data_IF_172992325043
#
_entry.id   IF_172992325043
#
_cell.length_a   1.000
_cell.length_b   1.000
_cell.length_c   1.000
_cell.angle_alpha   90.00
_cell.angle_beta   90.00
_cell.angle_gamma   90.00
#
_symmetry.space_group_name_H-M   'P 1'
#
loop_
_entity.id
_entity.type
_entity.pdbx_description
1 polymer ?
#
# COMPACT_ATOMS: atom_id res chain seq x y z
N UNK A 1 5.50 15.29 49.14
CA UNK A 1 4.40 15.17 49.00
C UNK A 1 3.82 15.91 47.89
N UNK A 2 3.91 16.58 46.50
CA UNK A 2 3.68 18.37 46.06
C UNK A 2 2.75 17.36 45.14
N UNK A 3 1.40 17.39 45.15
CA UNK A 3 0.66 16.80 44.05
C UNK A 3 0.26 17.33 42.76
N UNK A 4 0.23 16.64 41.48
CA UNK A 4 0.10 16.74 40.40
C UNK A 4 -0.96 17.90 39.78
N UNK A 5 -0.95 18.87 41.01
CA UNK A 5 -2.59 19.28 40.60
C UNK A 5 -2.07 20.44 39.34
N UNK A 6 -0.98 21.10 39.47
CA UNK A 6 -0.55 22.84 39.02
C UNK A 6 -0.08 22.41 37.39
N UNK A 7 -0.64 21.35 36.73
CA UNK A 7 -0.03 21.61 35.18
C UNK A 7 -1.18 21.59 34.69
N UNK A 8 -2.88 21.35 35.28
CA UNK A 8 -4.03 21.51 35.05
C UNK A 8 -4.62 22.69 35.02
N UNK A 9 -4.22 24.14 35.66
CA UNK A 9 -4.91 25.27 35.71
C UNK A 9 -3.95 26.64 34.72
N UNK A 10 -3.01 25.74 34.04
CA UNK A 10 -2.29 26.57 32.83
C UNK A 10 -2.72 26.38 31.71
N UNK A 11 -3.50 25.58 31.37
CA UNK A 11 -3.93 24.55 30.59
C UNK A 11 -5.50 25.18 29.99
N UNK A 12 -6.01 26.00 30.93
CA UNK A 12 -7.40 25.95 30.51
C UNK A 12 -7.45 27.38 29.28
N UNK A 13 -6.82 27.17 28.59
CA UNK A 13 -6.68 28.33 26.99
C UNK A 13 -5.84 27.84 25.68
N UNK A 14 -5.07 26.73 26.25
CA UNK A 14 -3.99 26.08 24.82
C UNK A 14 -5.36 25.22 24.23
N UNK A 15 -5.44 25.71 22.80
CA UNK A 15 -6.14 24.60 22.03
C UNK A 15 -5.49 22.84 21.51
N UNK A 16 -6.23 22.23 22.13
CA UNK A 16 -6.05 20.86 22.28
C UNK A 16 -4.76 20.71 21.21
N UNK A 17 -4.35 21.21 19.92
CA UNK A 17 -3.69 21.00 19.12
C UNK A 17 -2.10 21.97 19.61
N UNK A 18 -2.58 22.62 20.75
CA UNK A 18 -1.12 23.01 20.82
C UNK A 18 -0.48 22.20 22.58
N UNK A 19 -1.46 21.67 23.10
CA UNK A 19 -0.97 20.60 23.61
C UNK A 19 -0.79 19.70 23.34
N UNK A 20 -1.20 19.02 22.06
CA UNK A 20 -0.22 17.60 21.33
C UNK A 20 0.85 18.49 21.07
N UNK A 21 1.18 19.23 20.38
CA UNK A 21 2.33 19.81 19.87
C UNK A 21 3.43 19.84 20.83
N UNK A 22 3.10 20.43 22.17
CA UNK A 22 4.17 20.71 22.78
C UNK A 22 4.54 19.09 23.53
N UNK A 23 3.31 18.19 23.33
CA UNK A 23 3.96 17.21 23.56
C UNK A 23 4.90 15.89 22.69
N UNK A 24 4.69 16.36 21.58
CA UNK A 24 6.01 15.62 20.49
C UNK A 24 6.78 16.95 20.25
N UNK A 25 7.00 17.85 20.85
CA UNK A 25 8.14 18.33 20.82
C UNK A 25 8.67 17.78 22.45
N UNK A 26 8.44 17.23 23.08
CA UNK A 26 9.00 17.13 24.56
C UNK A 26 9.35 15.41 24.26
N UNK A 27 8.16 14.71 22.92
CA UNK A 27 9.07 13.44 23.05
C UNK A 27 10.48 13.47 22.06
N UNK A 28 10.43 14.43 21.05
CA UNK A 28 11.23 15.18 20.24
C UNK A 28 12.73 15.30 20.70
N UNK A 29 12.69 16.47 21.92
CA UNK A 29 13.69 16.30 23.40
C UNK A 29 14.37 15.09 23.78
N UNK A 30 13.37 14.47 24.33
CA UNK A 30 13.73 13.06 25.23
C UNK A 30 13.96 11.71 23.86
N UNK A 31 14.09 12.20 22.38
CA UNK A 31 14.42 11.32 21.99
C UNK A 31 16.47 11.13 21.62
N UNK A 32 17.01 12.04 22.15
CA UNK A 32 18.41 12.47 22.26
C UNK A 32 19.04 14.05 22.31
N UNK A 33 17.53 14.54 22.58
CA UNK A 33 18.10 16.31 22.53
C UNK A 33 18.55 17.04 21.33
N UNK A 34 19.14 17.61 21.36
CA UNK A 34 19.95 18.74 20.28
C UNK A 34 19.25 20.58 20.06
N UNK A 35 20.25 20.78 19.19
CA UNK A 35 19.80 22.28 19.20
C UNK A 35 18.69 22.64 18.90
N UNK A 36 18.22 23.74 19.14
CA UNK A 36 16.72 24.66 18.91
C UNK A 36 16.34 24.39 17.71
N UNK A 37 17.51 25.05 17.02
CA UNK A 37 17.23 25.00 15.33
C UNK A 37 17.14 23.61 14.45
N UNK A 38 17.63 22.51 15.45
CA UNK A 38 17.27 21.30 14.84
C UNK A 38 16.05 20.43 14.83
N UNK A 39 15.43 20.87 16.41
CA UNK A 39 14.09 20.18 16.87
C UNK A 39 12.69 21.14 15.74
N UNK A 40 13.09 22.14 16.17
CA UNK A 40 12.19 23.20 15.31
C UNK A 40 12.34 22.56 13.65
N UNK A 41 13.46 22.56 12.96
CA UNK A 41 13.08 22.19 11.82
C UNK A 41 12.42 20.21 11.35
N UNK A 42 12.76 19.39 12.53
CA UNK A 42 12.38 18.08 12.20
C UNK A 42 10.65 17.97 12.50
N UNK A 43 10.42 19.16 13.22
CA UNK A 43 9.13 19.27 13.43
C UNK A 43 8.07 20.41 12.38
N UNK A 44 8.71 21.11 11.88
CA UNK A 44 8.42 21.82 10.93
C UNK A 44 7.42 21.06 9.88
N UNK A 45 8.03 20.06 9.19
CA UNK A 45 7.34 19.19 8.42
C UNK A 45 5.94 18.58 8.62
N UNK A 46 5.36 18.47 10.08
CA UNK A 46 4.27 17.85 10.23
C UNK A 46 3.06 18.82 10.65
N UNK A 47 3.45 20.62 10.41
CA UNK A 47 2.48 21.35 10.64
C UNK A 47 2.53 22.79 9.28
N UNK A 48 1.46 21.37 8.01
CA UNK A 48 1.81 22.02 7.04
C UNK A 48 0.52 23.86 7.08
N UNK A 49 1.43 24.46 6.31
CA UNK A 49 1.09 25.94 6.23
C UNK A 49 1.32 27.41 7.27
N UNK A 50 1.64 26.56 8.25
CA UNK A 50 2.82 27.90 9.10
C UNK A 50 3.61 28.33 8.53
N UNK A 51 4.04 29.59 8.55
CA UNK A 51 5.01 30.33 7.72
C UNK A 51 5.99 30.11 8.79
N UNK A 52 7.67 30.28 8.26
CA UNK A 52 8.48 29.87 9.07
C UNK A 52 8.73 30.69 10.48
N UNK A 53 8.63 32.43 10.64
CA UNK A 53 8.27 33.33 11.45
C UNK A 53 7.24 32.96 12.34
N UNK A 54 6.21 32.43 12.02
CA UNK A 54 5.20 31.80 13.35
C UNK A 54 5.36 30.76 13.82
N UNK A 55 5.95 29.70 12.66
CA UNK A 55 6.42 28.33 13.33
C UNK A 55 7.52 28.42 14.81
N UNK A 56 8.52 29.50 14.46
CA UNK A 56 9.74 29.42 14.82
C UNK A 56 9.61 30.28 15.99
N UNK A 57 8.59 31.30 16.41
CA UNK A 57 7.43 31.57 17.71
C UNK A 57 6.75 30.87 17.91
N UNK A 58 6.04 29.89 17.80
CA UNK A 58 5.20 29.15 18.67
C UNK A 58 6.31 27.73 19.49
N UNK A 59 7.25 27.37 18.30
CA UNK A 59 8.10 26.68 19.17
C UNK A 59 8.80 27.21 20.30
N UNK A 60 9.55 28.33 20.22
CA UNK A 60 10.08 28.70 21.20
C UNK A 60 9.06 29.09 22.70
N UNK A 61 7.52 29.60 22.17
CA UNK A 61 6.85 29.65 23.28
C UNK A 61 6.75 28.33 24.09
N UNK A 62 6.73 27.40 23.35
CA UNK A 62 6.12 25.58 23.45
C UNK A 62 8.03 25.28 24.84
N UNK A 63 8.86 25.84 23.93
CA UNK A 63 10.35 25.15 25.11
C UNK A 63 10.43 26.22 25.80
N UNK A 64 10.34 27.07 25.78
CA UNK A 64 9.71 28.32 27.63
C UNK A 64 8.51 27.37 28.19
N UNK A 65 7.63 27.30 28.01
CA UNK A 65 7.02 26.31 28.88
C UNK A 65 7.06 25.18 28.75
N UNK A 66 8.00 24.58 28.61
CA UNK A 66 8.56 23.06 29.02
C UNK A 66 10.06 23.47 29.98
N UNK A 67 10.85 24.35 29.71
CA UNK A 67 11.66 24.72 30.09
C UNK A 67 11.11 25.47 31.96
N UNK A 68 10.48 26.02 31.88
CA UNK A 68 9.26 26.61 33.10
C UNK A 68 8.85 25.53 34.05
N UNK A 69 8.35 24.31 33.13
CA UNK A 69 7.40 23.29 33.74
C UNK A 69 8.97 22.51 34.25
N UNK A 70 10.30 22.73 34.17
CA UNK A 70 11.28 21.71 34.60
C UNK A 70 11.10 20.58 33.51
N UNK A 71 10.63 20.06 32.46
CA UNK A 71 10.19 19.00 31.96
C UNK A 71 11.83 19.20 30.74
N UNK A 72 12.22 20.06 30.54
CA UNK A 72 13.47 20.15 29.86
C UNK A 72 14.67 21.09 30.52
N UNK A 73 15.86 20.83 30.32
CA UNK A 73 16.84 21.60 30.60
C UNK A 73 17.63 22.01 29.48
N UNK A 74 18.57 23.23 29.20
CA UNK A 74 19.24 23.63 28.40
C UNK A 74 20.59 23.73 28.89
N UNK A 75 21.61 22.85 28.03
CA UNK A 75 23.38 22.91 28.41
C UNK A 75 23.61 23.31 27.24
N UNK A 76 24.40 24.91 27.10
CA UNK A 76 24.57 25.34 26.17
C UNK A 76 23.45 25.74 24.86
N UNK A 77 23.77 25.53 23.97
CA UNK A 77 23.06 25.22 22.78
C UNK A 77 21.90 24.23 22.57
N UNK A 78 22.07 23.30 23.41
CA UNK A 78 21.48 22.15 23.09
C UNK A 78 20.38 22.15 24.18
N UNK A 79 19.05 21.18 23.59
CA UNK A 79 18.09 21.23 24.91
C UNK A 79 17.78 19.52 25.79
N UNK A 80 18.16 19.22 26.55
CA UNK A 80 17.59 17.97 27.01
C UNK A 80 16.61 17.37 27.65
N UNK A 81 15.79 16.11 27.80
CA UNK A 81 14.54 15.82 28.97
C UNK A 81 15.43 15.60 29.80
N UNK A 82 14.66 16.70 31.39
CA UNK A 82 14.75 16.00 32.53
C UNK A 82 14.35 14.52 32.65
N UNK A 83 14.43 14.00 34.33
CA UNK A 83 13.84 12.90 34.65
C UNK A 83 12.44 12.62 34.68
N UNK A 84 11.88 14.08 34.75
CA UNK A 84 10.35 13.94 34.52
C UNK A 84 10.12 14.65 33.27
N UNK A 85 11.13 14.94 32.47
CA UNK A 85 10.25 15.25 30.90
C UNK A 85 10.64 13.76 30.38
N UNK A 86 11.67 13.22 30.44
CA UNK A 86 11.28 11.73 29.94
C UNK A 86 9.95 10.90 30.45
N UNK A 87 10.01 10.82 31.51
CA UNK A 87 8.39 9.98 32.02
C UNK A 87 7.63 10.61 31.25
N UNK A 88 6.93 11.91 31.08
CA UNK A 88 6.20 12.20 30.24
C UNK A 88 6.20 11.96 29.29
N UNK A 89 7.10 12.17 28.42
CA UNK A 89 7.55 11.57 27.17
C UNK A 89 7.25 10.26 26.74
N UNK A 90 7.79 9.29 27.74
CA UNK A 90 7.04 8.12 27.80
C UNK A 90 5.86 7.74 27.58
N UNK A 91 5.38 8.28 28.56
CA UNK A 91 3.65 8.10 29.19
C UNK A 91 2.64 8.72 28.00
N UNK A 92 3.41 9.47 27.34
CA UNK A 92 2.56 10.22 25.91
C UNK A 92 2.46 8.98 25.13
N UNK A 93 3.46 8.17 24.87
CA UNK A 93 3.75 7.40 24.30
C UNK A 93 2.96 6.15 24.35
N UNK A 94 2.77 6.26 25.64
CA UNK A 94 2.18 5.15 26.30
C UNK A 94 3.22 3.46 26.66
N UNK A 95 4.17 3.93 26.63
CA UNK A 95 5.40 3.09 27.31
C UNK A 95 5.87 3.26 28.50
N UNK A 96 6.02 2.33 29.24
CA UNK A 96 6.53 2.44 30.56
C UNK A 96 7.76 2.61 30.44
N UNK A 97 9.00 2.63 29.97
CA UNK A 97 10.06 2.57 29.92
C UNK A 97 10.61 3.99 28.98
N UNK A 98 11.56 4.18 29.51
CA UNK A 98 11.97 5.66 29.44
C UNK A 98 13.05 5.27 27.52
N UNK A 99 12.50 6.78 26.74
CA UNK A 99 12.53 6.40 25.22
C UNK A 99 14.02 6.31 25.66
N UNK A 100 14.72 4.90 24.61
CA UNK A 100 15.95 4.81 24.36
C UNK A 100 16.46 4.78 22.87
N UNK A 101 15.34 5.15 22.06
CA UNK A 101 15.46 4.94 20.69
C UNK A 101 15.85 6.57 20.66
N UNK A 102 16.81 6.83 19.08
CA UNK A 102 16.52 7.99 18.34
C UNK A 102 15.47 8.22 17.76
N UNK A 103 15.33 10.25 17.50
CA UNK A 103 13.94 10.67 17.03
C UNK A 103 13.54 9.71 16.03
N UNK A 104 14.68 9.28 14.92
CA UNK A 104 13.54 8.96 13.60
C UNK A 104 13.10 7.61 13.83
N UNK A 105 13.80 6.46 14.84
CA UNK A 105 13.20 5.33 15.32
C UNK A 105 11.55 5.18 16.38
N UNK A 106 12.11 6.48 16.81
CA UNK A 106 10.38 7.07 17.92
C UNK A 106 9.59 7.53 16.98
N UNK A 107 10.24 8.97 16.28
CA UNK A 107 9.14 8.84 15.22
C UNK A 107 7.98 8.01 14.05
N UNK A 108 8.93 7.43 13.51
CA UNK A 108 8.70 6.05 12.92
C UNK A 108 7.51 4.93 12.92
N UNK A 109 8.01 4.76 14.54
CA UNK A 109 7.42 3.67 15.22
C UNK A 109 6.37 4.28 16.01
N UNK A 110 6.77 4.66 17.35
CA UNK A 110 6.41 4.75 18.48
C UNK A 110 4.82 6.13 18.37
N UNK A 111 5.67 7.39 18.02
CA UNK A 111 4.50 8.36 17.70
C UNK A 111 3.44 8.24 16.22
N UNK A 112 3.48 7.23 15.72
CA UNK A 112 2.99 6.87 14.75
C UNK A 112 1.97 6.16 15.12
N UNK A 113 2.54 5.24 16.10
CA UNK A 113 1.21 4.15 16.58
C UNK A 113 0.43 4.96 17.53
N UNK A 114 0.48 6.13 18.12
CA UNK A 114 -0.13 7.00 19.00
C UNK A 114 -1.10 7.57 18.21
N UNK A 115 -0.42 8.33 17.05
CA UNK A 115 -1.25 9.11 16.07
C UNK A 115 -2.04 8.11 15.20
N UNK A 116 -2.45 7.04 15.57
CA UNK A 116 -3.31 5.80 14.87
C UNK A 116 -4.10 5.57 15.71
N UNK A 117 -3.62 5.56 17.19
CA UNK A 117 -4.63 5.14 18.24
C UNK A 117 -3.80 3.63 18.61
N UNK A 118 -2.74 3.15 18.03
CA UNK A 118 -2.20 1.66 18.28
C UNK A 118 -1.29 1.74 19.43
N UNK A 119 -1.14 3.02 20.40
CA UNK A 119 -0.50 3.04 21.56
C UNK A 119 -0.60 2.15 22.91
N UNK A 120 0.67 1.39 23.10
CA UNK A 120 0.56 0.27 24.00
C UNK A 120 0.68 -0.72 22.94
N UNK A 121 0.26 -0.85 21.64
CA UNK A 121 0.23 -2.34 20.44
C UNK A 121 1.95 -2.73 20.49
N UNK A 122 1.79 -4.13 20.76
CA UNK A 122 2.91 -5.36 20.84
C UNK A 122 3.69 -4.72 19.50
N UNK A 123 5.39 -4.93 19.44
CA UNK A 123 7.00 -5.14 19.11
C UNK A 123 6.00 -5.30 17.36
N UNK A 124 5.50 -6.63 17.36
CA UNK A 124 4.95 -6.98 16.01
C UNK A 124 3.74 -6.11 15.44
N UNK A 125 3.25 -5.31 15.79
CA UNK A 125 2.27 -3.57 15.07
C UNK A 125 3.00 -2.94 14.71
N UNK A 126 4.08 -2.42 15.82
CA UNK A 126 4.94 -1.34 15.55
C UNK A 126 6.06 -1.80 14.58
N UNK A 127 6.24 -3.01 13.88
CA UNK A 127 6.99 -3.81 12.61
C UNK A 127 6.33 -3.31 11.63
N UNK A 128 4.68 -3.81 11.99
CA UNK A 128 3.81 -3.65 10.60
C UNK A 128 3.91 -1.94 10.17
N UNK A 129 4.35 -0.84 10.73
CA UNK A 129 4.25 0.21 10.78
C UNK A 129 5.83 0.39 9.58
N UNK A 130 6.59 -0.47 9.16
CA UNK A 130 7.76 -0.20 8.60
C UNK A 130 7.36 -0.28 7.52
N UNK A 131 6.06 -0.91 6.82
CA UNK A 131 6.04 -1.34 5.36
C UNK A 131 4.40 -0.97 5.09
N UNK A 132 4.90 0.12 3.63
CA UNK A 132 3.75 0.71 3.50
C UNK A 132 2.46 0.59 3.03
N UNK A 133 2.33 -0.93 2.84
CA UNK A 133 0.80 -1.82 2.59
C UNK A 133 0.19 -1.76 3.18
N UNK A 134 1.01 -2.34 4.85
CA UNK A 134 0.59 -2.20 6.20
C UNK A 134 0.38 -0.98 6.64
N UNK A 135 1.06 -0.11 6.07
CA UNK A 135 0.65 1.25 7.18
C UNK A 135 -0.69 2.03 5.94
N UNK A 136 -0.96 1.57 5.14
CA UNK A 136 -2.16 1.78 4.24
C UNK A 136 -3.42 1.14 4.61
N UNK A 137 -3.22 0.46 5.00
CA UNK A 137 -4.14 -0.99 5.87
C UNK A 137 -4.61 -0.32 7.38
N UNK A 138 -3.41 -0.28 7.74
CA UNK A 138 -3.66 0.76 9.13
C UNK A 138 -4.36 2.32 9.40
N UNK A 139 -4.23 2.39 8.25
CA UNK A 139 -4.66 4.40 7.85
C UNK A 139 -6.13 3.79 7.72
N UNK A 140 -6.20 3.23 6.62
CA UNK A 140 -7.58 2.68 6.29
C UNK A 140 -8.37 2.25 7.11
N UNK A 141 -7.98 1.54 8.06
CA UNK A 141 -8.86 0.84 9.20
C UNK A 141 -9.57 1.99 10.18
N UNK A 142 -8.12 2.48 10.85
CA UNK A 142 -8.48 4.05 11.95
C UNK A 142 -9.47 4.88 11.32
N UNK A 143 -9.28 5.12 9.97
CA UNK A 143 -9.85 6.92 9.45
C UNK A 143 -11.21 5.90 9.39
N UNK A 144 -11.72 5.27 9.17
CA UNK A 144 -13.46 4.60 8.71
C UNK A 144 -13.39 3.69 10.01
N UNK A 145 -12.79 3.36 11.19
CA UNK A 145 -13.59 3.03 12.29
C UNK A 145 -13.47 1.26 12.08
N UNK A 146 -13.02 0.66 11.20
CA UNK A 146 -13.73 -0.34 10.32
C UNK A 146 -13.02 -1.56 11.74
N UNK A 147 -13.93 -2.27 12.07
CA UNK A 147 -14.07 -3.34 13.18
C UNK A 147 -13.81 -4.62 12.24
N UNK A 148 -12.42 -4.98 11.79
CA UNK A 148 -12.16 -5.89 10.93
C UNK A 148 -11.53 -7.35 11.93
N UNK A 149 -11.88 -8.49 12.33
CA UNK A 149 -11.92 -9.76 12.91
C UNK A 149 -10.87 -10.01 12.50
N UNK A 150 -9.46 -9.97 13.58
CA UNK A 150 -8.29 -10.89 12.71
C UNK A 150 -7.38 -9.83 12.09
N UNK A 151 -6.43 -10.63 11.44
CA UNK A 151 -5.64 -9.86 10.44
C UNK A 151 -6.33 -9.09 9.46
N UNK A 152 -5.83 -7.95 9.36
CA UNK A 152 -6.68 -7.05 8.20
C UNK A 152 -5.66 -7.05 6.59
N UNK A 153 -6.12 -7.14 5.91
CA UNK A 153 -6.03 -7.88 4.49
C UNK A 153 -6.50 -6.38 3.72
N UNK A 154 -5.71 -5.92 2.56
CA UNK A 154 -6.97 -5.19 1.66
C UNK A 154 -7.79 -5.89 1.03
N UNK A 155 -7.91 -7.60 1.29
CA UNK A 155 -9.37 -7.87 0.29
C UNK A 155 -10.58 -7.61 1.46
N UNK A 156 -10.07 -7.91 2.91
CA UNK A 156 -11.21 -7.82 3.94
C UNK A 156 -11.72 -6.08 4.11
N UNK A 157 -10.46 -5.37 3.84
CA UNK A 157 -10.70 -3.68 3.86
C UNK A 157 -11.70 -3.31 2.65
N UNK A 158 -11.28 -3.84 1.44
CA UNK A 158 -12.50 -3.71 0.13
C UNK A 158 -13.49 -3.63 0.69
N UNK A 159 -13.98 -5.40 1.10
CA UNK A 159 -15.32 -5.83 1.13
C UNK A 159 -16.00 -4.82 2.88
N UNK A 160 -15.09 -4.63 3.31
CA UNK A 160 -15.30 -3.61 4.77
C UNK A 160 -15.61 -2.14 4.14
N UNK A 161 -15.12 -1.79 3.27
CA UNK A 161 -15.20 0.26 2.90
C UNK A 161 -16.65 -0.25 1.87
N UNK A 162 -16.67 -1.48 0.92
CA UNK A 162 -17.94 -1.52 -0.20
C UNK A 162 -19.30 -1.40 0.92
N UNK A 163 -19.75 -2.07 2.25
CA UNK A 163 -20.28 -2.04 3.17
C UNK A 163 -20.83 -0.67 3.46
N UNK A 164 -19.18 0.27 3.94
CA UNK A 164 -19.61 1.23 4.22
C UNK A 164 -19.86 2.03 2.96
N UNK A 165 -19.40 2.12 1.87
CA UNK A 165 -20.01 3.01 0.80
C UNK A 165 -21.50 2.43 0.36
N UNK A 166 -22.12 1.19 0.96
CA UNK A 166 -23.60 1.11 0.72
C UNK A 166 -24.40 1.52 1.74
N UNK A 167 -23.87 1.58 3.16
CA UNK A 167 -24.54 2.04 4.37
C UNK A 167 -24.87 3.55 3.81
N UNK A 168 -23.78 4.36 3.33
CA UNK A 168 -23.75 5.79 3.60
C UNK A 168 -24.80 6.30 1.96
N UNK A 169 -24.42 5.17 1.19
CA UNK A 169 -25.61 5.54 -0.12
C UNK A 169 -27.11 5.14 0.58
N UNK A 170 -27.09 4.57 1.12
CA UNK A 170 -28.93 3.83 1.38
C UNK A 170 -29.23 3.44 2.59
N UNK A 171 -28.53 4.31 3.63
CA UNK A 171 -28.57 3.81 5.34
C UNK A 171 -28.94 2.05 5.80
N UNK A 172 -28.83 2.46 6.96
CA UNK A 172 -28.45 1.08 7.79
C UNK A 172 -29.66 -0.36 7.25
N UNK A 173 -30.64 0.28 6.63
CA UNK A 173 -31.43 -1.14 5.95
C UNK A 173 -30.99 -1.90 5.21
N UNK A 174 -29.88 -1.63 4.58
CA UNK A 174 -29.03 -2.75 3.44
C UNK A 174 -28.59 -3.58 4.22
N UNK A 175 -28.18 -3.30 5.44
CA UNK A 175 -26.99 -4.57 6.60
C UNK A 175 -27.42 -5.77 6.70
N UNK A 176 -29.02 -5.36 6.59
CA UNK A 176 -30.42 -6.37 7.17
C UNK A 176 -30.96 -7.12 5.96
N UNK A 177 -30.77 -6.68 4.84
CA UNK A 177 -31.10 -7.50 3.51
C UNK A 177 -30.31 -8.24 2.33
N UNK A 178 -28.86 -7.75 2.91
CA UNK A 178 -27.63 -8.18 2.15
C UNK A 178 -27.28 -9.39 3.06
N UNK A 179 -27.55 -9.87 4.23
CA UNK A 179 -27.68 -10.69 5.02
C UNK A 179 -26.12 -11.15 5.03
N UNK A 180 -25.33 -12.01 5.97
CA UNK A 180 -23.90 -12.40 6.19
C UNK A 180 -23.24 -12.86 4.88
N UNK A 181 -24.48 -13.43 4.02
CA UNK A 181 -23.65 -14.29 3.15
C UNK A 181 -23.72 -14.00 1.34
N UNK A 182 -24.53 -12.70 1.52
CA UNK A 182 -24.07 -11.96 0.06
C UNK A 182 -23.24 -10.96 -0.33
N UNK A 183 -22.37 -12.36 -1.50
CA UNK A 183 -20.84 -12.26 -1.39
C UNK A 183 -20.86 -11.24 -3.19
N UNK A 184 -20.49 -9.62 -2.55
CA UNK A 184 -20.59 -9.01 -3.48
C UNK A 184 -19.22 -9.47 -4.09
N UNK A 185 -18.90 -9.52 -5.47
CA UNK A 185 -17.99 -10.14 -6.66
C UNK A 185 -16.77 -8.96 -6.16
N UNK A 186 -15.51 -9.20 -6.59
CA UNK A 186 -14.38 -7.84 -5.85
C UNK A 186 -13.94 -7.30 -6.76
N UNK A 187 -14.92 -7.36 -8.08
CA UNK A 187 -14.94 -5.97 -8.86
C UNK A 187 -16.36 -5.07 -8.60
N UNK A 188 -17.22 -5.66 -8.38
CA UNK A 188 -18.46 -4.34 -7.35
C UNK A 188 -18.15 -3.79 -6.23
N UNK A 189 -17.32 -5.04 -5.38
CA UNK A 189 -16.46 -4.56 -4.23
C UNK A 189 -15.60 -3.16 -4.41
N UNK A 190 -14.29 -3.09 -5.29
CA UNK A 190 -13.88 -2.25 -5.28
C UNK A 190 -14.94 -1.02 -5.79
N UNK A 191 -15.87 -0.92 -6.80
CA UNK A 191 -16.47 0.08 -7.32
C UNK A 191 -17.13 0.70 -6.23
N UNK A 192 -17.45 -0.14 -5.48
CA UNK A 192 -18.44 0.28 -4.23
C UNK A 192 -17.58 1.43 -3.24
N UNK A 193 -16.24 0.80 -2.57
CA UNK A 193 -15.41 1.13 -2.08
C UNK A 193 -14.80 2.42 -2.95
N UNK A 194 -14.23 2.41 -4.38
CA UNK A 194 -14.13 3.40 -5.07
C UNK A 194 -14.72 4.77 -4.41
N UNK A 195 -16.22 4.67 -4.52
CA UNK A 195 -16.69 5.85 -4.37
C UNK A 195 -16.67 6.79 -2.68
N UNK A 196 -15.98 5.94 -1.96
CA UNK A 196 -15.81 6.58 -0.99
C UNK A 196 -13.80 7.54 -1.11
N UNK A 197 -13.41 7.52 -2.40
CA UNK A 197 -12.30 8.20 -2.78
C UNK A 197 -13.43 9.99 -2.58
N UNK A 198 -12.28 10.73 -2.69
CA UNK A 198 -12.52 12.16 -2.75
C UNK A 198 -13.43 12.88 -4.07
N UNK A 199 -12.52 11.91 -5.21
CA UNK A 199 -13.15 11.82 -6.67
C UNK A 199 -13.43 10.39 -6.46
N UNK A 200 -14.66 10.06 -6.94
CA UNK A 200 -15.25 8.76 -7.16
C UNK A 200 -14.08 7.87 -8.40
N UNK A 201 -13.50 7.26 -8.09
CA UNK A 201 -12.76 6.40 -9.13
C UNK A 201 -12.65 4.97 -9.54
N UNK A 202 -13.08 4.08 -10.15
CA UNK A 202 -12.50 2.78 -10.22
C UNK A 202 -10.82 2.32 -10.30
N UNK A 203 -10.72 1.43 -8.91
CA UNK A 203 -9.33 0.58 -8.60
C UNK A 203 -8.92 -0.23 -9.15
N UNK A 204 -8.08 -0.58 -10.23
CA UNK A 204 -7.89 -1.94 -10.93
C UNK A 204 -7.41 -3.25 -9.99
N UNK A 205 -7.25 -2.52 -8.80
CA UNK A 205 -6.42 -3.73 -7.58
C UNK A 205 -6.81 -3.19 -6.21
N UNK A 206 -7.13 -4.15 -5.62
CA UNK A 206 -7.44 -4.01 -3.81
C UNK A 206 -6.18 -3.23 -3.44
N UNK A 207 -5.22 -3.08 -3.54
CA UNK A 207 -3.73 -2.71 -3.25
C UNK A 207 -3.67 -1.25 -3.41
N UNK A 208 -4.28 -0.87 -5.01
CA UNK A 208 -4.54 0.56 -5.43
C UNK A 208 -5.16 1.28 -5.07
N UNK A 209 -6.89 0.74 -4.33
CA UNK A 209 -7.78 0.75 -3.54
C UNK A 209 -7.53 1.50 -2.36
N UNK A 210 -6.79 0.55 -1.55
CA UNK A 210 -6.29 0.58 0.20
C UNK A 210 -5.13 1.75 0.12
N UNK A 211 -4.39 2.07 -0.68
CA UNK A 211 -3.15 2.84 -0.94
C UNK A 211 -3.82 4.42 -1.46
N UNK A 212 -4.16 4.32 -2.49
CA UNK A 212 -5.53 5.41 -2.67
C UNK A 212 -6.27 6.33 -1.37
N UNK A 213 -6.99 5.16 -1.00
CA UNK A 213 -7.80 5.98 0.07
C UNK A 213 -7.29 6.23 1.57
N UNK A 214 -5.46 5.79 1.38
CA UNK A 214 -4.65 5.78 2.89
C UNK A 214 -4.38 7.03 2.69
N UNK A 215 -3.76 7.74 1.36
CA UNK A 215 -3.28 8.87 0.62
C UNK A 215 -4.44 9.77 1.42
N UNK A 216 -5.56 9.59 0.92
CA UNK A 216 -6.25 10.86 0.94
C UNK A 216 -7.13 11.01 2.27
N UNK A 217 -7.30 10.09 3.51
CA UNK A 217 -7.33 9.59 4.38
C UNK A 217 -6.03 10.41 5.58
N UNK A 218 -5.01 11.09 4.94
CA UNK A 218 -3.74 11.74 5.46
C UNK A 218 -3.20 12.68 4.82
N UNK A 219 -3.78 12.61 3.58
CA UNK A 219 -3.58 14.40 2.91
C UNK A 219 -2.57 14.16 2.47
N UNK A 220 -1.87 12.78 2.18
CA UNK A 220 -0.63 12.46 1.07
C UNK A 220 -0.96 12.92 -0.16
N UNK A 221 0.45 13.42 -0.74
CA UNK A 221 0.36 13.52 -2.26
C UNK A 221 0.72 12.14 -2.84
N UNK A 222 1.67 11.56 -2.35
CA UNK A 222 2.38 9.99 -2.76
C UNK A 222 1.89 8.77 -1.67
N UNK A 223 1.98 8.04 -2.26
CA UNK A 223 1.18 6.54 -1.35
C UNK A 223 2.91 5.97 -1.14
N UNK A 224 3.80 6.94 -1.00
CA UNK A 224 5.40 6.55 -0.05
C UNK A 224 5.52 6.33 1.38
N UNK A 225 5.95 5.63 2.09
CA UNK A 225 5.58 5.49 3.33
C UNK A 225 6.01 6.90 4.19
N UNK A 226 7.15 7.36 3.91
CA UNK A 226 7.19 9.06 4.19
C UNK A 226 6.13 10.22 4.46
N UNK A 227 5.51 10.33 3.14
CA UNK A 227 4.51 11.06 2.62
C UNK A 227 3.52 10.31 3.76
N UNK A 228 3.02 9.13 3.99
CA UNK A 228 2.04 8.46 4.02
C UNK A 228 2.37 9.07 5.90
N UNK A 229 3.65 8.80 6.85
CA UNK A 229 3.56 9.27 7.80
C UNK A 229 3.46 10.87 8.07
N UNK A 230 4.45 11.45 7.63
CA UNK A 230 4.07 12.64 7.31
C UNK A 230 3.04 13.63 7.45
N UNK A 231 2.06 12.81 7.00
CA UNK A 231 0.61 13.38 6.83
C UNK A 231 -0.12 13.16 7.70
N UNK A 232 0.01 11.40 8.63
CA UNK A 232 -0.44 10.97 9.78
C UNK A 232 -0.34 12.21 10.74
N UNK A 233 0.93 12.47 11.38
CA UNK A 233 1.86 13.29 11.45
C UNK A 233 1.12 14.81 11.72
N UNK A 234 1.04 15.19 11.00
CA UNK A 234 0.41 16.56 10.32
C UNK A 234 -1.20 16.26 10.69
N UNK A 235 -2.36 15.46 10.36
CA UNK A 235 -3.47 15.22 11.02
C UNK A 235 -3.41 14.83 12.45
N UNK A 236 -2.48 14.13 13.33
CA UNK A 236 -2.80 14.40 14.44
C UNK A 236 -2.23 15.69 15.64
N UNK A 237 -1.22 16.57 14.76
CA UNK A 237 -1.14 17.90 15.22
C UNK A 237 -2.27 18.79 14.87
N UNK A 238 -3.08 18.67 14.05
CA UNK A 238 -4.34 19.71 13.44
C UNK A 238 -5.01 18.51 13.31
N UNK A 239 -6.13 18.59 14.34
CA UNK A 239 -6.99 17.57 14.30
C UNK A 239 -8.52 18.41 13.26
N UNK A 240 -8.21 19.64 13.50
CA UNK A 240 -9.19 20.78 13.56
C UNK A 240 -9.49 20.99 11.99
N UNK A 241 -8.13 21.00 11.22
CA UNK A 241 -8.37 21.35 9.83
C UNK A 241 -9.46 21.00 9.29
N UNK A 242 -9.70 21.64 8.40
CA UNK A 242 -11.60 21.27 7.51
C UNK A 242 -10.86 20.22 6.87
N UNK A 243 -10.33 19.02 6.59
CA UNK A 243 -10.47 18.08 5.73
C UNK A 243 -10.70 16.74 7.12
N UNK A 244 -10.52 17.38 8.47
CA UNK A 244 -11.04 16.19 9.59
C UNK A 244 -12.81 16.04 9.17
N UNK A 245 -13.27 17.27 8.64
CA UNK A 245 -15.04 17.14 8.54
C UNK A 245 -15.55 16.73 7.48
N UNK A 246 -14.52 16.72 6.34
CA UNK A 246 -15.42 15.85 5.13
C UNK A 246 -15.56 14.67 4.84
N UNK A 247 -15.36 13.43 6.32
CA UNK A 247 -15.38 12.32 5.84
C UNK A 247 -16.77 11.95 7.07
N UNK A 248 -17.08 13.08 7.17
CA UNK A 248 -18.32 12.87 8.05
C UNK A 248 -19.27 13.98 7.96
N UNK A 249 -19.38 14.70 6.44
CA UNK A 249 -20.73 15.20 5.85
C UNK A 249 -21.41 14.51 5.22
N UNK A 250 -22.97 14.38 5.99
CA UNK A 250 -24.19 13.76 5.76
C UNK A 250 -24.58 14.72 3.97
N UNK A 251 -23.91 14.08 3.53
CA UNK A 251 -24.59 14.41 1.97
C UNK A 251 -25.09 13.20 1.60
N UNK A 252 -26.64 13.50 2.00
CA UNK A 252 -27.51 12.99 1.03
C UNK A 252 -27.43 12.94 -0.25
N UNK A 253 -27.36 12.19 -0.96
CA UNK A 253 -26.94 12.46 -2.72
C UNK A 253 -28.21 12.55 -3.39
N UNK A 254 -28.53 13.72 -3.83
CA UNK A 254 -29.34 14.15 -4.90
C UNK A 254 -29.50 13.10 -5.75
N UNK A 255 -30.82 12.19 -5.92
CA UNK A 255 -30.68 11.38 -6.49
C UNK A 255 -30.77 11.59 -8.22
N UNK A 256 -29.87 11.84 -8.27
CA UNK A 256 -29.68 13.11 -10.20
C UNK A 256 -28.84 11.88 -11.04
N UNK A 257 -27.87 10.58 -10.07
CA UNK A 257 -27.30 10.03 -11.16
C UNK A 257 -28.54 8.35 -11.87
N UNK A 258 -29.75 8.76 -11.25
CA UNK A 258 -30.37 7.29 -11.34
C UNK A 258 -31.32 7.64 -12.67
N UNK A 259 -31.05 8.38 -13.58
CA UNK A 259 -31.96 9.06 -15.05
C UNK A 259 -31.05 9.30 -15.78
N UNK A 260 -30.02 9.11 -16.01
CA UNK A 260 -28.85 9.72 -17.40
C UNK A 260 -27.81 8.20 -17.65
N UNK A 261 -28.61 6.98 -17.54
CA UNK A 261 -27.49 5.46 -18.03
C UNK A 261 -28.42 5.20 -19.31
N UNK A 262 -28.84 6.19 -20.18
CA UNK A 262 -29.05 6.02 -21.83
C UNK A 262 -27.63 6.27 -22.64
N UNK A 263 -27.39 4.68 -22.78
CA UNK A 263 -26.15 4.31 -23.57
C UNK A 263 -26.61 5.12 -24.89
N UNK A 264 -25.63 6.29 -25.57
CA UNK A 264 -25.53 6.43 -26.87
C UNK A 264 -23.99 5.89 -26.99
N UNK A 265 -23.94 5.12 -28.62
CA UNK A 265 -23.24 4.71 -29.61
C UNK A 265 -22.81 5.65 -29.82
N UNK A 266 -21.74 6.33 -30.31
CA UNK A 266 -21.29 7.30 -31.65
C UNK A 266 -20.07 6.60 -31.74
N UNK A 267 -20.03 6.00 -32.85
CA UNK A 267 -18.84 5.56 -33.79
C UNK A 267 -18.26 7.04 -34.64
N UNK A 268 -17.00 7.08 -34.39
CA UNK A 268 -15.67 8.37 -35.36
C UNK A 268 -14.64 7.71 -35.11
N UNK A 269 -14.31 7.79 -36.77
CA UNK A 269 -13.01 7.24 -37.02
C UNK A 269 -11.54 7.80 -36.52
N UNK A 270 -10.43 7.78 -37.34
CA UNK A 270 -9.27 8.24 -36.63
C UNK A 270 -8.54 9.42 -37.63
N UNK A 271 -7.73 9.99 -36.99
CA UNK A 271 -7.43 11.08 -38.36
C UNK A 271 -5.65 11.42 -37.37
N UNK A 272 -4.40 10.83 -38.08
CA UNK A 272 -3.72 11.06 -38.75
C UNK A 272 -2.17 11.90 -37.35
N UNK A 273 -1.40 11.56 -37.39
CA UNK A 273 0.08 12.01 -37.84
C UNK A 273 0.53 13.56 -37.57
N UNK A 274 1.48 13.53 -36.58
CA UNK A 274 2.73 14.25 -37.17
C UNK A 274 3.79 14.16 -36.36
N UNK A 275 4.74 13.85 -37.38
CA UNK A 275 6.42 13.43 -37.10
C UNK A 275 6.77 15.08 -36.63
N UNK A 276 8.00 15.04 -35.72
CA UNK A 276 9.22 15.33 -36.17
C UNK A 276 9.62 15.46 -34.73
N UNK A 277 10.89 15.20 -34.35
CA UNK A 277 12.31 15.19 -35.39
C UNK A 277 13.64 15.40 -34.21
N UNK A 278 14.59 13.90 -34.22
CA UNK A 278 15.86 13.81 -34.23
C UNK A 278 16.39 14.96 -33.11
N UNK A 279 17.39 14.64 -32.23
CA UNK A 279 18.83 13.82 -32.37
C UNK A 279 19.48 13.64 -30.96
N UNK A 280 21.03 13.25 -31.03
CA UNK A 280 21.44 12.26 -29.85
C UNK A 280 21.87 12.68 -29.66
N UNK A 281 22.42 12.92 -28.17
CA UNK A 281 23.61 13.74 -27.61
C UNK A 281 24.04 12.35 -26.44
N UNK A 282 25.56 11.94 -27.03
CA UNK A 282 26.33 11.27 -27.04
C UNK A 282 27.02 11.75 -25.34
N UNK A 283 27.06 11.36 -23.89
CA UNK A 283 28.29 11.53 -23.04
C UNK A 283 28.72 10.03 -22.57
N UNK A 284 30.49 9.77 -22.37
CA UNK A 284 31.12 8.75 -22.99
C UNK A 284 30.93 8.24 -21.15
N UNK A 285 30.64 6.67 -21.12
CA UNK A 285 31.27 6.37 -19.47
C UNK A 285 32.46 6.47 -19.19
N UNK A 286 33.09 6.65 -18.04
CA UNK A 286 34.85 5.54 -17.93
C UNK A 286 34.66 4.33 -17.19
N UNK A 287 35.96 3.86 -17.73
CA UNK A 287 36.10 2.29 -18.19
C UNK A 287 36.40 2.05 -16.26
N UNK A 288 36.10 0.81 -15.57
CA UNK A 288 36.78 0.73 -14.88
C UNK A 288 37.40 -0.76 -15.00
N UNK A 289 38.30 -1.10 -14.86
CA UNK A 289 39.72 -2.48 -15.02
C UNK A 289 38.99 -3.55 -14.70
N UNK A 290 38.81 -4.48 -15.48
CA UNK A 290 38.33 -5.75 -14.97
C UNK A 290 39.11 -6.61 -14.46
N UNK A 291 39.65 -7.51 -13.97
CA UNK A 291 40.74 -8.13 -13.56
C UNK A 291 40.39 -9.45 -14.48
N UNK A 292 41.12 -10.85 -14.88
CA UNK A 292 40.34 -11.71 -15.36
C UNK A 292 40.57 -12.64 -14.71
N UNK A 293 39.12 -13.56 -14.75
CA UNK A 293 38.43 -14.86 -14.46
C UNK A 293 39.48 -15.61 -16.09
N UNK A 294 39.61 -16.81 -15.19
CA UNK A 294 39.62 -18.23 -15.86
C UNK A 294 38.72 -18.76 -16.88
N UNK A 295 38.88 -18.78 -17.81
CA UNK A 295 38.30 -19.33 -18.84
C UNK A 295 37.88 -20.96 -19.05
N UNK A 296 37.29 -21.34 -18.53
CA UNK A 296 37.00 -22.92 -18.28
C UNK A 296 36.39 -22.98 -20.03
N UNK A 297 36.67 -23.89 -20.40
CA UNK A 297 36.83 -24.53 -22.15
C UNK A 297 34.99 -24.19 -22.16
N UNK A 298 34.49 -24.44 -23.66
CA UNK A 298 33.09 -24.47 -23.87
C UNK A 298 33.35 -26.03 -24.11
N UNK A 299 31.97 -26.64 -23.25
CA UNK A 299 31.50 -28.25 -23.50
C UNK A 299 30.69 -27.93 -25.18
N UNK A 300 31.35 -28.39 -26.18
CA UNK A 300 30.32 -28.54 -27.25
C UNK A 300 29.56 -29.14 -27.30
N UNK A 301 28.12 -28.21 -26.89
CA UNK A 301 26.68 -28.74 -27.70
C UNK A 301 26.30 -29.27 -29.20
N UNK A 302 26.03 -30.00 -29.32
CA UNK A 302 25.90 -30.56 -30.95
C UNK A 302 24.85 -29.58 -31.05
N UNK A 303 24.89 -29.13 -32.61
CA UNK A 303 23.94 -27.84 -32.99
C UNK A 303 22.98 -28.94 -33.73
N UNK A 304 22.07 -29.45 -32.54
CA UNK A 304 20.45 -29.51 -33.19
C UNK A 304 20.12 -28.11 -33.77
N UNK A 305 19.80 -28.12 -34.97
CA UNK A 305 18.65 -26.87 -35.12
C UNK A 305 17.52 -27.09 -34.82
N UNK A 306 17.00 -26.58 -33.36
CA UNK A 306 15.98 -26.34 -33.09
C UNK A 306 15.08 -26.18 -33.71
N UNK A 307 14.25 -26.76 -33.71
CA UNK A 307 12.98 -26.17 -34.66
C UNK A 307 11.75 -25.62 -33.90
N UNK A 308 11.99 -24.47 -33.90
CA UNK A 308 10.85 -23.85 -33.11
C UNK A 308 9.78 -23.97 -33.43
N UNK A 309 8.62 -23.87 -33.12
CA UNK A 309 7.45 -23.72 -33.68
C UNK A 309 7.10 -22.25 -33.41
N UNK A 310 5.97 -22.68 -34.83
CA UNK A 310 5.40 -20.69 -35.15
C UNK A 310 4.24 -20.90 -33.67
N UNK A 311 3.63 -19.62 -33.20
CA UNK A 311 2.90 -19.45 -32.19
C UNK A 311 1.65 -20.29 -32.17
N UNK A 312 0.91 -20.40 -33.66
CA UNK A 312 -0.11 -21.42 -33.77
C UNK A 312 0.05 -23.02 -33.47
N UNK A 313 1.37 -23.11 -34.18
CA UNK A 313 1.60 -24.55 -33.95
C UNK A 313 1.57 -25.03 -32.60
N UNK A 314 2.37 -23.88 -31.80
CA UNK A 314 2.52 -24.16 -30.48
C UNK A 314 1.42 -24.11 -29.39
N UNK A 315 0.47 -22.90 -30.31
CA UNK A 315 -1.20 -23.20 -29.32
C UNK A 315 -1.77 -24.02 -29.32
N UNK A 316 -1.72 -24.79 -30.71
CA UNK A 316 -2.41 -25.98 -31.46
C UNK A 316 -1.81 -27.06 -30.44
N UNK A 317 -0.41 -27.50 -30.16
CA UNK A 317 -0.22 -28.04 -29.18
C UNK A 317 -0.48 -28.36 -27.95
N UNK A 318 -0.28 -26.74 -27.48
CA UNK A 318 -0.66 -26.62 -26.08
C UNK A 318 -2.41 -27.12 -25.67
N UNK A 319 -3.11 -26.89 -26.42
CA UNK A 319 -4.87 -26.94 -26.49
C UNK A 319 -4.78 -28.78 -26.49
N UNK A 320 -4.10 -29.45 -27.44
CA UNK A 320 -4.10 -30.84 -27.58
C UNK A 320 -3.26 -31.77 -26.07
N UNK A 321 -2.30 -31.17 -25.58
CA UNK A 321 -1.60 -31.19 -24.28
C UNK A 321 -2.45 -31.54 -23.27
N UNK A 322 -3.07 -29.80 -23.30
CA UNK A 322 -3.93 -29.57 -21.84
C UNK A 322 -5.36 -30.46 -22.44
N UNK A 323 -5.82 -30.86 -23.17
CA UNK A 323 -7.45 -31.28 -23.09
C UNK A 323 -6.74 -32.92 -22.74
N UNK A 324 -5.51 -33.24 -22.99
CA UNK A 324 -5.16 -34.67 -22.34
C UNK A 324 -5.16 -34.55 -20.75
N UNK A 325 -5.02 -33.61 -20.12
CA UNK A 325 -4.32 -33.51 -18.90
C UNK A 325 -5.37 -32.58 -17.79
N UNK A 326 -7.12 -32.06 -18.32
CA UNK A 326 -7.43 -31.34 -18.05
C UNK A 326 -8.53 -32.06 -17.15
N UNK A 327 -8.95 -31.35 -16.01
CA UNK A 327 -9.76 -31.39 -14.78
C UNK A 327 -10.69 -30.76 -14.88
N UNK A 328 -12.08 -31.34 -14.18
CA UNK A 328 -12.99 -30.45 -14.19
C UNK A 328 -14.43 -30.74 -15.14
N UNK A 329 -15.04 -29.45 -14.79
CA UNK A 329 -16.88 -30.45 -15.53
C UNK A 329 -16.87 -29.81 -16.60
N UNK A 330 -17.78 -29.93 -17.44
CA UNK A 330 -17.63 -29.53 -19.08
C UNK A 330 -18.42 -27.82 -19.13
N UNK A 331 -17.42 -26.89 -19.89
CA UNK A 331 -17.40 -25.77 -19.55
C UNK A 331 -16.48 -25.21 -18.79
N UNK A 332 -15.69 -26.14 -17.88
CA UNK A 332 -15.04 -25.23 -17.05
C UNK A 332 -13.71 -25.99 -16.71
N UNK A 333 -13.12 -27.04 -17.85
CA UNK A 333 -11.90 -27.38 -17.91
C UNK A 333 -10.97 -26.98 -17.80
N UNK A 334 -10.02 -27.15 -17.36
CA UNK A 334 -8.65 -26.46 -17.00
C UNK A 334 -7.65 -27.69 -16.81
N UNK A 335 -5.99 -27.36 -17.21
CA UNK A 335 -5.02 -27.90 -17.05
C UNK A 335 -4.19 -27.60 -16.27
N UNK A 336 -3.38 -28.31 -15.43
CA UNK A 336 -2.22 -27.66 -15.14
C UNK A 336 -0.95 -27.19 -16.08
N UNK A 337 -0.40 -26.17 -15.71
CA UNK A 337 0.93 -25.45 -16.44
C UNK A 337 2.08 -26.30 -16.77
N UNK A 338 2.26 -27.12 -15.73
CA UNK A 338 3.11 -27.81 -15.23
C UNK A 338 3.14 -29.21 -15.61
N UNK A 339 1.72 -30.11 -16.14
CA UNK A 339 1.20 -31.40 -17.02
C UNK A 339 1.48 -30.88 -18.46
N UNK A 340 1.16 -29.83 -18.63
CA UNK A 340 0.73 -29.29 -20.04
C UNK A 340 2.37 -29.55 -20.44
N UNK A 341 3.30 -29.22 -19.65
CA UNK A 341 4.88 -28.72 -19.92
C UNK A 341 5.39 -30.66 -19.80
N UNK A 342 5.24 -31.31 -19.77
CA UNK A 342 5.24 -32.44 -18.96
C UNK A 342 5.05 -33.23 -20.47
N UNK A 343 3.59 -32.90 -20.64
CA UNK A 343 3.02 -33.51 -22.03
C UNK A 343 3.93 -33.10 -23.67
N UNK A 344 4.43 -31.84 -23.50
CA UNK A 344 5.03 -31.06 -24.84
C UNK A 344 6.19 -31.22 -24.56
N UNK A 345 7.08 -32.29 -23.59
CA UNK A 345 7.94 -32.36 -23.48
C UNK A 345 8.46 -33.69 -24.31
N UNK A 346 7.01 -34.80 -23.86
CA UNK A 346 6.60 -35.96 -24.13
C UNK A 346 6.32 -36.64 -25.53
N UNK A 347 6.03 -35.04 -26.16
CA UNK A 347 5.54 -35.44 -27.36
C UNK A 347 6.39 -34.82 -28.68
N UNK A 348 7.01 -33.72 -28.23
CA UNK A 348 7.55 -32.83 -29.15
C UNK A 348 9.42 -32.54 -28.40
N UNK A 349 10.05 -33.36 -28.21
CA UNK A 349 11.11 -33.89 -27.91
C UNK A 349 11.83 -32.50 -29.02
N UNK A 350 12.13 -32.97 -30.25
CA UNK A 350 12.60 -32.05 -31.02
C UNK A 350 12.85 -30.42 -30.89
N UNK A 351 11.52 -30.07 -30.33
CA UNK A 351 11.79 -28.67 -29.99
C UNK A 351 12.46 -27.94 -29.44
N UNK A 352 13.26 -28.74 -28.15
CA UNK A 352 14.25 -28.67 -27.60
C UNK A 352 14.34 -27.23 -26.19
N UNK A 353 13.11 -26.56 -26.42
CA UNK A 353 12.45 -25.63 -25.71
C UNK A 353 12.32 -25.79 -23.84
N UNK A 354 12.77 -25.07 -23.38
CA UNK A 354 12.97 -25.49 -22.12
C UNK A 354 12.42 -25.12 -21.03
N UNK A 355 11.81 -25.16 -19.56
CA UNK A 355 10.47 -24.68 -18.86
C UNK A 355 10.39 -23.19 -19.28
N UNK A 356 11.45 -22.46 -19.07
CA UNK A 356 11.38 -20.94 -18.92
C UNK A 356 10.83 -20.41 -20.62
N UNK A 357 11.99 -21.13 -21.40
CA UNK A 357 11.16 -20.73 -23.12
C UNK A 357 9.93 -21.41 -23.23
N UNK A 358 9.08 -22.48 -22.63
CA UNK A 358 8.01 -23.04 -22.94
C UNK A 358 6.79 -21.81 -22.07
N UNK A 359 7.58 -21.27 -20.86
CA UNK A 359 6.38 -20.17 -20.03
C UNK A 359 6.36 -19.25 -21.06
N UNK A 360 7.73 -18.42 -21.72
CA UNK A 360 7.60 -16.89 -22.63
C UNK A 360 6.39 -17.86 -23.42
N UNK A 361 6.87 -18.49 -24.31
CA UNK A 361 5.71 -18.80 -25.56
C UNK A 361 4.38 -19.10 -25.33
N UNK A 362 3.93 -19.57 -24.05
CA UNK A 362 2.95 -19.63 -23.24
C UNK A 362 2.06 -18.32 -23.17
N UNK A 363 2.61 -17.85 -22.36
CA UNK A 363 2.45 -16.04 -22.57
C UNK A 363 1.95 -15.28 -23.62
N UNK A 364 3.29 -15.78 -24.58
CA UNK A 364 2.99 -14.99 -26.25
C UNK A 364 1.06 -15.09 -26.77
N UNK A 365 1.57 -16.73 -26.71
CA UNK A 365 0.55 -17.35 -27.30
C UNK A 365 -1.12 -16.80 -26.50
N UNK A 366 -0.76 -16.61 -25.16
CA UNK A 366 -2.16 -16.52 -24.77
C UNK A 366 -2.22 -14.34 -24.92
N UNK A 367 -1.08 -13.71 -24.98
CA UNK A 367 -1.50 -12.37 -25.48
C UNK A 367 -2.01 -11.98 -27.03
N UNK A 368 -2.05 -13.06 -27.95
CA UNK A 368 -2.26 -13.44 -28.99
C UNK A 368 -4.02 -13.88 -29.23
N UNK A 369 -4.62 -14.48 -27.93
CA UNK A 369 -5.74 -15.33 -27.70
C UNK A 369 -5.99 -16.33 -28.15
N UNK A 370 -4.79 -16.71 -28.94
CA UNK A 370 -4.75 -18.02 -28.99
C UNK A 370 -5.41 -19.23 -27.72
N UNK A 371 -4.40 -18.99 -26.71
CA UNK A 371 -4.70 -20.00 -25.09
C UNK A 371 -5.16 -18.71 -24.62
N UNK A 372 -6.07 -19.80 -23.48
CA UNK A 372 -6.57 -18.81 -22.31
C UNK A 372 -5.73 -19.41 -20.92
N UNK A 373 -4.81 -18.41 -20.17
CA UNK A 373 -4.67 -18.87 -19.36
C UNK A 373 -5.64 -18.23 -17.87
N UNK A 374 -5.43 -18.78 -17.14
CA UNK A 374 -6.67 -18.49 -15.89
C UNK A 374 -5.67 -19.35 -14.57
N UNK A 375 -6.16 -18.18 -13.44
CA UNK A 375 -5.10 -18.28 -11.92
C UNK A 375 -5.85 -19.50 -11.30
N UNK A 376 -5.20 -20.19 -10.04
CA UNK A 376 -5.45 -21.17 -9.28
C UNK A 376 -6.72 -20.06 -8.21
N UNK A 377 -7.56 -21.12 -7.97
CA UNK A 377 -8.47 -20.65 -6.71
C UNK A 377 -7.71 -21.93 -5.68
N UNK A 378 -6.76 -21.53 -4.98
CA UNK A 378 -5.99 -22.05 -3.74
C UNK A 378 -6.78 -22.13 -2.53
N UNK A 379 -7.96 -23.29 -3.05
CA UNK A 379 -8.51 -24.18 -1.75
C UNK A 379 -8.38 -25.39 -1.65
N UNK A 380 -7.44 -25.44 -1.97
CA UNK A 380 -6.80 -27.00 -2.15
C UNK A 380 -5.70 -27.02 -1.75
N UNK A 381 -4.90 -27.31 -0.73
CA UNK A 381 -3.55 -27.16 -0.04
C UNK A 381 -2.99 -28.37 -0.60
N UNK A 382 -3.49 -29.67 -1.01
CA UNK A 382 -2.85 -31.09 -1.50
C UNK A 382 -2.59 -30.45 -3.03
N UNK A 383 -2.73 -29.65 -3.73
CA UNK A 383 -2.40 -29.20 -4.69
C UNK A 383 -1.45 -28.47 -5.09
N UNK A 384 -0.59 -27.96 -3.67
CA UNK A 384 -0.16 -26.86 -3.31
C UNK A 384 1.25 -26.42 -4.36
N UNK A 385 1.66 -28.03 -4.32
CA UNK A 385 3.11 -27.87 -5.05
C UNK A 385 3.42 -27.77 -6.56
N UNK A 386 1.55 -28.66 -7.14
CA UNK A 386 1.65 -28.50 -8.63
C UNK A 386 1.17 -27.07 -8.92
N UNK A 387 0.28 -26.14 -7.69
CA UNK A 387 0.33 -24.66 -8.50
C UNK A 387 1.62 -24.47 -8.77
N UNK A 388 2.29 -24.17 -7.69
CA UNK A 388 3.78 -23.43 -7.37
C UNK A 388 4.73 -23.83 -9.06
N UNK A 389 4.95 -25.41 -9.21
CA UNK A 389 5.28 -25.96 -10.24
C UNK A 389 4.55 -25.25 -11.41
N UNK A 390 3.52 -24.55 -11.51
CA UNK A 390 2.29 -24.31 -12.72
C UNK A 390 2.52 -22.93 -13.11
N UNK A 391 3.14 -22.16 -11.57
CA UNK A 391 3.05 -20.59 -11.39
C UNK A 391 4.14 -19.81 -13.21
N UNK A 392 3.16 -19.22 -14.08
CA UNK A 392 3.80 -18.39 -15.25
C UNK A 392 3.78 -16.90 -14.35
N UNK A 393 4.69 -16.16 -14.65
CA UNK A 393 4.38 -14.95 -14.28
C UNK A 393 4.55 -14.08 -15.38
N UNK A 394 3.58 -13.06 -15.26
CA UNK A 394 4.18 -12.14 -16.41
C UNK A 394 3.16 -10.55 -16.16
N UNK A 395 3.91 -9.36 -15.79
CA UNK A 395 3.26 -8.53 -15.67
C UNK A 395 2.12 -8.03 -14.31
N UNK A 396 2.72 -8.71 -13.30
CA UNK A 396 2.12 -8.70 -12.42
C UNK A 396 0.95 -9.38 -11.85
N UNK A 397 0.39 -10.64 -13.20
CA UNK A 397 0.10 -11.44 -12.89
C UNK A 397 0.35 -12.90 -13.10
N UNK A 398 0.22 -14.00 -12.32
CA UNK A 398 0.19 -15.24 -12.22
C UNK A 398 -0.55 -16.08 -12.59
N UNK A 399 -0.27 -16.77 -13.57
CA UNK A 399 -1.48 -18.16 -14.14
C UNK A 399 -1.25 -19.16 -13.76
N UNK A 400 -1.66 -20.40 -13.29
CA UNK A 400 -1.32 -21.68 -13.33
C UNK A 400 -2.12 -22.93 -14.28
N UNK A 401 -3.30 -22.69 -14.88
CA UNK A 401 -4.11 -23.45 -15.94
C UNK A 401 -3.51 -22.57 -17.69
N UNK A 402 -3.91 -23.86 -17.85
CA UNK A 402 -4.12 -23.57 -19.47
C UNK A 402 -5.92 -24.09 -19.46
N UNK A 403 -6.89 -23.10 -19.43
CA UNK A 403 -8.21 -23.45 -20.15
C UNK A 403 -8.23 -24.01 -21.38
N UNK A 404 -9.43 -25.52 -20.97
CA UNK A 404 -9.58 -26.08 -22.11
C UNK A 404 -11.47 -25.55 -22.71
N UNK A 405 -11.14 -24.86 -24.30
CA UNK A 405 -12.65 -24.61 -24.45
C UNK A 405 -12.85 -25.69 -25.25
N UNK A 406 -14.11 -26.63 -24.96
CA UNK A 406 -14.88 -26.97 -25.70
C UNK A 406 -15.64 -26.47 -27.53
#
# INVERSE_FOLDING_TARGET
MNSPVVVREAAIGASEAAVRLAQVLLVRIASGGGREAQISRDLHAFVPGATSDAWDQQTARLIATLLASGQIERHGDTLHATPAGQAAAAAFLGSRKAIEHDWPAVRDGQLIARALGLHGAAALRLKALTKVDNLSVLIVETHWKLKIKGKASTTRLRQALALVALERAFGNQIKSELGAKSAISAKASRLLAGQLAKKPRDFRTDARLVAGLAMEAVGARRSDIGQLRTGILARFLTPDAKWASEGATKTTPDAKWASEGAIKHHNAPPSSRSEIGTTPSSVPAPALLAAPVPRTAPIAVPAHRQQRPDPQGFAHAVKAAAAATAEGWPGNRRAFVSLVWAKILERHPEWGVTEIEFKAMLVETHRLGLVVLVNADLKDKAKLPTVEASAVSYKNTVWHYVRVEE
#
